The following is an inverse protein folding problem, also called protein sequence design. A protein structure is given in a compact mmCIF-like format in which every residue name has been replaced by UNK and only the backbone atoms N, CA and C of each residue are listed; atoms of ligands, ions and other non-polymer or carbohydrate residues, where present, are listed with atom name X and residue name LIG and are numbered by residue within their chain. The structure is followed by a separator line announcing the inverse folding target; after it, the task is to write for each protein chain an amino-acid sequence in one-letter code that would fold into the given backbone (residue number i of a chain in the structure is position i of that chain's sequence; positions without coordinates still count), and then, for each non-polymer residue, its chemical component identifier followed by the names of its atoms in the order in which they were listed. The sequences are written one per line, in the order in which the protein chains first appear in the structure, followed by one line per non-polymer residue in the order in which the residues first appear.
data_IF_127545633136
#
_entry.id   IF_127545633136
#
_cell.length_a   1.000
_cell.length_b   1.000
_cell.length_c   1.000
_cell.angle_alpha   90.00
_cell.angle_beta   90.00
_cell.angle_gamma   90.00
#
_symmetry.space_group_name_H-M   'P 1'
#
loop_
_entity.id
_entity.type
_entity.pdbx_description
1 polymer ?
#
# COMPACT_ATOMS: atom_id res chain seq x y z
N UNK A 1 -40.05 -35.55 -44.88
CA UNK A 1 -40.33 -34.21 -43.42
C UNK A 1 -40.13 -35.07 -42.37
N UNK A 2 -39.94 -36.26 -42.11
CA UNK A 2 -39.04 -36.46 -40.62
C UNK A 2 -37.57 -36.14 -41.13
N UNK A 3 -36.74 -36.46 -42.02
CA UNK A 3 -35.28 -35.51 -42.52
C UNK A 3 -34.85 -34.67 -41.85
N UNK A 4 -35.69 -33.47 -42.57
CA UNK A 4 -35.55 -31.82 -42.01
C UNK A 4 -35.99 -31.30 -40.56
N UNK A 5 -36.58 -32.36 -39.98
CA UNK A 5 -36.42 -32.22 -38.51
C UNK A 5 -35.52 -32.78 -37.85
N UNK A 6 -35.23 -33.71 -38.22
CA UNK A 6 -33.98 -33.56 -37.31
C UNK A 6 -32.53 -33.12 -37.75
N UNK A 7 -32.37 -32.63 -38.60
CA UNK A 7 -31.68 -31.49 -39.27
C UNK A 7 -31.51 -30.35 -38.29
N UNK A 8 -32.97 -29.75 -38.33
CA UNK A 8 -32.86 -28.98 -37.47
C UNK A 8 -32.69 -29.05 -35.83
N UNK A 9 -33.15 -29.78 -35.50
CA UNK A 9 -32.62 -30.44 -34.24
C UNK A 9 -31.49 -30.36 -33.88
N UNK A 10 -30.36 -31.25 -34.72
CA UNK A 10 -29.03 -30.74 -34.55
C UNK A 10 -28.44 -29.19 -34.95
N UNK A 11 -29.28 -28.58 -35.71
CA UNK A 11 -28.52 -27.25 -35.45
C UNK A 11 -28.83 -26.00 -34.48
N UNK A 12 -30.55 -26.54 -33.59
CA UNK A 12 -30.79 -26.16 -32.70
C UNK A 12 -29.82 -26.55 -31.22
N UNK A 13 -29.49 -27.85 -31.44
CA UNK A 13 -28.36 -28.34 -30.33
C UNK A 13 -27.27 -27.73 -30.34
N UNK A 14 -26.72 -27.65 -31.92
CA UNK A 14 -25.61 -27.35 -31.69
C UNK A 14 -25.23 -25.91 -31.54
N UNK A 15 -26.31 -24.86 -31.72
CA UNK A 15 -26.21 -23.51 -31.71
C UNK A 15 -26.22 -22.94 -30.00
N UNK A 16 -27.01 -24.26 -29.49
CA UNK A 16 -27.41 -23.78 -28.10
C UNK A 16 -26.03 -24.54 -27.28
N UNK A 17 -25.40 -25.36 -27.80
CA UNK A 17 -23.39 -25.42 -27.31
C UNK A 17 -22.73 -24.26 -27.37
N UNK A 18 -23.29 -23.21 -28.58
CA UNK A 18 -22.21 -22.00 -28.66
C UNK A 18 -22.51 -21.36 -27.47
N UNK A 19 -23.98 -21.35 -27.18
CA UNK A 19 -24.37 -20.04 -26.16
C UNK A 19 -23.97 -21.04 -24.40
N UNK A 20 -23.91 -22.13 -24.74
CA UNK A 20 -23.44 -22.41 -23.15
C UNK A 20 -21.95 -22.28 -22.83
N UNK A 21 -20.92 -22.06 -24.27
CA UNK A 21 -19.95 -21.81 -23.57
C UNK A 21 -19.61 -20.29 -24.54
N UNK A 22 -20.13 -19.38 -23.28
CA UNK A 22 -19.11 -18.15 -24.25
C UNK A 22 -17.87 -18.15 -25.08
N UNK A 23 -17.46 -17.48 -25.53
CA UNK A 23 -15.94 -17.11 -26.10
C UNK A 23 -15.12 -16.62 -25.09
N UNK A 24 -14.07 -17.74 -24.84
CA UNK A 24 -13.30 -17.41 -23.73
C UNK A 24 -12.37 -16.30 -24.92
N UNK A 25 -12.84 -15.01 -25.14
CA UNK A 25 -12.14 -14.30 -25.05
C UNK A 25 -10.72 -13.81 -23.77
N UNK A 26 -9.64 -14.18 -24.31
CA UNK A 26 -8.19 -14.20 -23.72
C UNK A 26 -8.48 -12.65 -23.48
N UNK A 27 -9.17 -12.77 -22.02
CA UNK A 27 -8.74 -10.98 -21.28
C UNK A 27 -7.29 -11.01 -21.50
N UNK A 28 -6.53 -9.56 -22.57
CA UNK A 28 -5.43 -9.62 -22.76
C UNK A 28 -4.85 -9.53 -20.73
N UNK A 29 -3.45 -10.12 -21.03
CA UNK A 29 -3.02 -10.87 -19.65
C UNK A 29 -2.81 -9.20 -18.89
N UNK A 30 -3.89 -9.45 -17.46
CA UNK A 30 -3.49 -8.49 -16.55
C UNK A 30 -2.11 -8.50 -15.69
N UNK A 31 -1.48 -7.26 -16.12
CA UNK A 31 -0.27 -7.12 -15.59
C UNK A 31 -0.67 -7.48 -13.60
N UNK A 32 -1.56 -7.04 -13.15
CA UNK A 32 -1.83 -6.83 -11.79
C UNK A 32 -2.50 -8.53 -11.40
N UNK A 33 -2.66 -8.99 -12.31
CA UNK A 33 -2.98 -11.10 -11.95
C UNK A 33 -1.66 -11.45 -11.13
N UNK A 34 -0.82 -11.27 -12.32
CA UNK A 34 0.50 -11.97 -12.54
C UNK A 34 1.15 -11.16 -11.30
N UNK A 35 1.33 -10.02 -11.18
CA UNK A 35 2.41 -9.35 -10.13
C UNK A 35 2.39 -10.55 -8.66
N UNK A 36 3.23 -11.08 -8.41
CA UNK A 36 3.75 -11.79 -7.32
C UNK A 36 4.17 -10.39 -6.25
N UNK A 37 3.42 -10.88 -5.15
CA UNK A 37 3.39 -9.69 -4.02
C UNK A 37 2.55 -8.38 -4.29
N UNK A 38 1.51 -8.13 -3.43
CA UNK A 38 1.08 -6.84 -2.98
C UNK A 38 2.01 -6.00 -2.48
N UNK A 39 3.13 -5.47 -3.65
CA UNK A 39 4.44 -4.91 -3.02
C UNK A 39 3.43 -3.32 -2.83
N UNK A 40 3.22 -2.70 -1.52
CA UNK A 40 2.58 -1.24 -1.50
C UNK A 40 3.69 -0.70 -2.16
N UNK A 41 3.42 0.55 -2.82
CA UNK A 41 3.82 1.59 -3.17
C UNK A 41 3.64 2.84 -2.64
N UNK A 42 4.26 3.49 -1.85
CA UNK A 42 3.92 4.57 -0.79
C UNK A 42 3.86 6.36 -2.12
N UNK A 43 3.06 7.01 -2.27
CA UNK A 43 3.15 7.83 -2.63
C UNK A 43 3.12 9.65 -2.06
N UNK A 44 4.09 10.23 -2.89
CA UNK A 44 3.99 11.41 -2.20
C UNK A 44 4.30 12.31 -2.99
N UNK A 45 3.70 13.84 -2.99
CA UNK A 45 3.30 14.44 -4.00
C UNK A 45 3.25 16.12 -3.37
N UNK A 46 4.50 16.62 -4.21
CA UNK A 46 4.78 17.61 -3.52
C UNK A 46 5.41 17.41 -2.09
N UNK A 47 6.24 16.73 -2.13
CA UNK A 47 6.85 16.31 -0.47
C UNK A 47 5.74 16.25 0.21
N UNK A 48 4.81 15.94 0.16
CA UNK A 48 3.20 14.90 1.42
C UNK A 48 3.17 14.03 0.96
N UNK A 49 2.62 12.87 1.63
CA UNK A 49 2.12 11.71 1.98
C UNK A 49 0.98 11.91 0.90
N UNK A 50 0.58 11.20 -0.20
CA UNK A 50 -1.00 11.05 -0.54
C UNK A 50 -1.32 10.30 -0.20
N UNK A 51 -2.63 10.37 0.65
CA UNK A 51 -3.86 9.74 1.19
C UNK A 51 -4.82 9.13 -0.05
N UNK A 52 -4.45 7.64 -0.01
CA UNK A 52 -5.30 7.03 -0.76
C UNK A 52 -6.10 5.88 0.20
N UNK A 53 -7.13 5.63 0.28
CA UNK A 53 -7.43 4.24 0.64
C UNK A 53 -7.36 2.80 -0.35
N UNK A 54 -6.99 3.12 -1.80
CA UNK A 54 -6.72 2.42 -2.98
C UNK A 54 -4.81 2.42 -2.78
N UNK A 55 -4.22 1.39 -2.95
CA UNK A 55 -2.83 1.08 -3.03
C UNK A 55 -2.36 0.87 -4.44
N UNK A 56 -0.88 1.35 -4.74
CA UNK A 56 -0.07 1.34 -5.96
C UNK A 56 0.74 0.17 -5.65
N UNK A 57 1.18 -0.31 -7.31
CA UNK A 57 1.18 -1.97 -7.18
C UNK A 57 2.23 -1.56 -8.58
N UNK A 58 3.74 -2.68 -8.39
CA UNK A 58 4.78 -2.76 -9.24
C UNK A 58 4.08 -4.41 -10.13
N UNK A 59 4.53 -3.81 -11.56
CA UNK A 59 3.76 -5.08 -12.16
C UNK A 59 4.66 -4.91 -13.39
N UNK A 60 4.33 -5.91 -14.42
CA UNK A 60 5.06 -5.71 -15.91
C UNK A 60 6.37 -5.58 -15.53
N UNK A 61 7.35 -6.15 -15.13
CA UNK A 61 8.82 -6.43 -14.66
C UNK A 61 9.26 -4.67 -14.62
N UNK A 62 8.52 -4.29 -13.24
CA UNK A 62 8.57 -2.92 -12.42
C UNK A 62 8.37 -1.87 -13.13
N UNK A 63 6.99 -1.60 -13.76
CA UNK A 63 6.09 -0.58 -14.24
C UNK A 63 5.38 -0.70 -12.57
N UNK A 64 5.55 0.80 -12.35
CA UNK A 64 4.14 0.86 -11.36
C UNK A 64 2.89 1.37 -11.52
N UNK A 65 2.01 0.68 -11.18
CA UNK A 65 0.52 0.81 -11.46
C UNK A 65 -0.17 2.27 -10.44
N UNK A 66 -0.32 2.90 -10.58
CA UNK A 66 -1.44 3.93 -9.38
C UNK A 66 -2.83 3.64 -9.59
N UNK A 67 -3.80 3.79 -8.63
CA UNK A 67 -5.12 3.92 -8.74
C UNK A 67 -5.37 5.18 -9.35
N UNK A 68 -6.11 5.32 -10.17
CA UNK A 68 -6.55 6.80 -11.21
C UNK A 68 -7.37 7.89 -10.21
N UNK A 69 -7.98 7.33 -9.14
CA UNK A 69 -8.82 8.15 -7.90
C UNK A 69 -7.48 8.99 -7.34
N UNK A 70 -6.26 8.57 -7.86
CA UNK A 70 -5.22 9.92 -7.05
C UNK A 70 -5.17 10.60 -7.86
N UNK A 71 -6.05 10.84 -8.97
CA UNK A 71 -5.83 12.52 -9.80
C UNK A 71 -6.72 13.57 -8.85
N UNK A 72 -7.47 12.85 -7.75
CA UNK A 72 -8.31 13.64 -6.89
C UNK A 72 -7.20 14.48 -5.98
N UNK A 73 -5.92 14.17 -5.68
CA UNK A 73 -5.30 14.78 -4.55
C UNK A 73 -4.62 16.22 -5.20
N UNK A 74 -4.51 15.99 -6.51
CA UNK A 74 -3.80 16.96 -7.55
C UNK A 74 -4.87 18.05 -8.34
N UNK A 75 -6.29 17.23 -8.49
CA UNK A 75 -7.20 18.06 -9.09
C UNK A 75 -8.42 17.38 -9.63
N UNK A 76 -9.35 17.27 -9.86
CA UNK A 76 -10.56 16.13 -10.60
C UNK A 76 -10.20 15.27 -11.82
N UNK A 77 -11.14 14.53 -11.25
CA UNK A 77 -11.16 12.98 -12.13
C UNK A 77 -12.77 12.96 -12.36
N UNK A 78 -13.21 12.80 -13.67
CA UNK A 78 -14.39 12.69 -13.76
C UNK A 78 -15.08 11.09 -14.87
N UNK A 79 -15.43 10.45 -14.67
CA UNK A 79 -16.17 9.48 -15.85
C UNK A 79 -16.56 9.70 -16.90
N UNK A 80 -16.36 9.89 -18.03
CA UNK A 80 -16.92 10.26 -19.23
C UNK A 80 -16.75 9.47 -20.44
N UNK A 81 -18.00 8.88 -20.84
CA UNK A 81 -18.38 7.88 -22.04
C UNK A 81 -16.83 6.67 -21.91
N UNK A 82 -16.58 6.24 -22.51
CA UNK A 82 -15.21 4.83 -22.39
C UNK A 82 -13.69 5.72 -21.70
N UNK A 83 -13.78 6.35 -20.79
CA UNK A 83 -12.80 6.93 -20.18
C UNK A 83 -12.69 7.81 -18.74
N UNK A 84 -12.36 8.76 -18.93
CA UNK A 84 -11.98 9.71 -17.77
C UNK A 84 -11.72 10.99 -18.05
N UNK A 85 -12.16 11.92 -17.74
CA UNK A 85 -11.86 13.34 -17.86
C UNK A 85 -10.79 13.71 -16.74
N UNK A 86 -9.31 13.99 -16.86
CA UNK A 86 -8.86 14.52 -15.66
C UNK A 86 -7.91 15.87 -15.91
N UNK A 87 -8.90 16.76 -15.35
CA UNK A 87 -8.28 18.40 -15.03
C UNK A 87 -7.48 18.57 -14.15
N UNK A 88 -6.20 18.79 -13.57
CA UNK A 88 -5.42 19.16 -12.92
C UNK A 88 -4.93 20.96 -13.13
N UNK A 89 -4.41 21.57 -12.38
CA UNK A 89 -4.05 22.80 -11.83
C UNK A 89 -3.10 22.69 -13.72
N UNK A 90 -2.68 22.18 -14.10
CA UNK A 90 -1.67 22.66 -15.25
C UNK A 90 -2.52 21.92 -16.45
N UNK A 91 -2.95 20.70 -16.83
CA UNK A 91 -3.67 20.75 -17.90
C UNK A 91 -5.03 19.95 -17.55
N UNK A 92 -5.83 19.61 -18.69
CA UNK A 92 -6.95 19.17 -18.85
C UNK A 92 -6.83 18.15 -19.82
N UNK A 93 -6.92 16.37 -19.68
CA UNK A 93 -6.61 15.89 -20.97
C UNK A 93 -7.72 14.37 -20.71
N UNK A 94 -7.89 13.59 -21.67
CA UNK A 94 -8.75 12.57 -21.41
C UNK A 94 -8.02 11.26 -21.27
N UNK A 95 -8.45 10.30 -20.30
CA UNK A 95 -7.53 8.69 -20.21
C UNK A 95 -8.79 7.76 -20.79
N UNK A 96 -8.08 7.54 -21.95
CA UNK A 96 -8.87 6.08 -22.73
C UNK A 96 -8.93 5.13 -21.37
N UNK A 97 -10.30 4.20 -21.26
CA UNK A 97 -10.06 2.93 -20.70
C UNK A 97 -9.31 1.69 -21.69
N UNK A 98 -8.87 2.00 -22.26
CA UNK A 98 -7.80 1.05 -23.10
C UNK A 98 -6.26 1.78 -22.35
N UNK A 99 -6.13 2.91 -21.81
CA UNK A 99 -5.29 2.58 -20.97
C UNK A 99 -4.98 2.65 -19.10
N UNK A 100 -5.89 1.63 -19.15
CA UNK A 100 -6.69 1.68 -18.00
C UNK A 100 -7.17 -0.09 -17.59
N UNK A 101 -6.20 0.01 -16.16
CA UNK A 101 -6.39 -1.59 -16.04
C UNK A 101 -7.24 -1.61 -14.67
N UNK A 102 -8.55 -2.71 -14.75
CA UNK A 102 -9.25 -2.78 -13.31
C UNK A 102 -8.90 -4.09 -13.14
N UNK A 103 -8.50 -3.94 -11.68
CA UNK A 103 -8.08 -4.59 -11.00
C UNK A 103 -8.80 -5.05 -9.48
N UNK A 104 -8.93 -6.24 -8.70
CA UNK A 104 -9.79 -6.27 -7.29
C UNK A 104 -11.03 -5.08 -7.45
N UNK A 105 -11.14 -4.75 -8.28
CA UNK A 105 -12.70 -3.17 -8.21
C UNK A 105 -12.22 -1.69 -8.64
N UNK A 106 -11.01 -1.40 -8.60
CA UNK A 106 -9.73 -0.63 -8.77
C UNK A 106 -9.42 -0.15 -10.12
N UNK A 107 -10.09 0.74 -10.28
CA UNK A 107 -8.82 1.30 -11.87
C UNK A 107 -8.37 1.87 -11.46
N UNK A 108 -6.37 1.62 -12.63
CA UNK A 108 -5.29 1.55 -12.32
C UNK A 108 -4.82 2.12 -13.80
N UNK A 109 -3.65 3.19 -13.40
CA UNK A 109 -2.86 3.55 -14.45
C UNK A 109 -1.40 3.37 -14.40
N UNK A 110 -0.75 3.18 -15.46
CA UNK A 110 1.09 3.30 -15.31
C UNK A 110 1.11 4.65 -14.62
N UNK A 111 2.36 4.36 -13.85
CA UNK A 111 3.09 6.03 -13.45
C UNK A 111 3.24 7.14 -14.50
N UNK A 112 4.09 6.22 -15.40
CA UNK A 112 4.37 7.14 -16.70
C UNK A 112 3.20 7.93 -17.41
N UNK A 113 2.14 7.06 -17.37
CA UNK A 113 1.37 7.83 -17.92
C UNK A 113 0.19 8.79 -17.15
N UNK A 114 0.53 7.88 -15.66
CA UNK A 114 -0.60 9.61 -14.91
C UNK A 114 0.61 10.79 -14.70
N UNK A 115 1.96 10.45 -14.78
CA UNK A 115 2.72 11.88 -15.22
C UNK A 115 2.18 12.69 -16.14
N UNK A 116 2.26 12.03 -17.27
CA UNK A 116 2.30 12.65 -18.44
C UNK A 116 0.58 13.30 -18.32
N UNK A 117 -0.94 12.75 -18.17
CA UNK A 117 -1.80 13.15 -18.04
C UNK A 117 -2.17 14.22 -17.29
N UNK A 118 -1.29 14.05 -15.85
CA UNK A 118 -1.24 15.03 -14.79
C UNK A 118 -0.62 16.00 -15.27
N UNK A 119 0.63 16.32 -15.83
CA UNK A 119 1.93 17.33 -16.47
C UNK A 119 2.19 17.56 -14.92
N UNK A 120 2.46 16.51 -14.24
CA UNK A 120 3.31 16.89 -13.04
C UNK A 120 4.72 15.89 -13.66
N UNK A 121 5.65 16.40 -12.75
CA UNK A 121 7.35 15.44 -12.92
C UNK A 121 7.01 14.43 -11.72
N UNK A 122 7.84 13.45 -11.75
CA UNK A 122 8.27 12.89 -10.86
C UNK A 122 9.38 11.45 -11.25
N UNK A 123 9.52 10.49 -9.98
CA UNK A 123 10.50 9.37 -10.19
C UNK A 123 9.98 8.62 -8.81
N UNK A 124 10.28 7.58 -9.06
CA UNK A 124 9.99 6.27 -8.23
C UNK A 124 11.61 5.62 -7.75
N UNK A 125 11.42 5.52 -6.35
CA UNK A 125 12.71 4.72 -5.53
C UNK A 125 12.71 3.26 -5.21
N UNK A 126 12.60 2.49 -6.36
CA UNK A 126 12.01 1.20 -6.34
C UNK A 126 12.76 0.24 -4.95
N UNK A 127 13.52 1.07 -4.59
CA UNK A 127 14.52 0.26 -3.18
C UNK A 127 13.29 0.45 -2.24
N UNK A 128 12.80 1.87 -1.56
CA UNK A 128 12.12 2.31 -1.05
C UNK A 128 10.40 1.99 -1.39
N UNK A 129 10.06 1.51 -2.28
CA UNK A 129 9.11 1.39 -2.98
C UNK A 129 7.90 2.14 -2.77
N UNK A 130 8.64 3.75 -3.15
CA UNK A 130 8.13 4.56 -2.69
C UNK A 130 8.24 6.16 -4.64
N UNK A 131 6.63 6.26 -4.62
CA UNK A 131 6.96 7.03 -5.77
C UNK A 131 6.81 8.88 -5.36
N UNK A 132 7.50 9.56 -6.23
CA UNK A 132 7.87 10.68 -6.04
C UNK A 132 7.21 11.41 -6.71
N UNK A 133 6.08 13.01 -6.70
CA UNK A 133 5.45 13.60 -7.93
C UNK A 133 5.85 14.98 -7.48
N UNK A 134 5.83 16.28 -8.17
CA UNK A 134 5.99 17.30 -8.26
C UNK A 134 5.19 18.02 -9.53
N UNK A 135 4.05 18.80 -8.87
CA UNK A 135 3.60 19.80 -9.61
C UNK A 135 4.74 20.95 -10.19
N UNK A 136 5.09 22.04 -9.61
CA UNK A 136 5.79 23.34 -9.54
C UNK A 136 7.36 23.15 -8.61
N UNK A 137 7.73 24.33 -8.58
CA UNK A 137 9.01 24.78 -8.47
C UNK A 137 9.23 24.53 -6.65
N UNK A 138 8.29 25.30 -5.84
CA UNK A 138 8.06 25.01 -4.86
C UNK A 138 7.73 23.32 -4.59
N UNK A 139 6.65 22.52 -5.02
CA UNK A 139 6.65 21.32 -4.98
C UNK A 139 8.55 20.33 -4.94
N UNK A 140 8.78 20.58 -6.47
CA UNK A 140 10.30 19.83 -6.79
C UNK A 140 11.27 20.41 -5.19
N UNK A 141 11.19 21.40 -4.98
CA UNK A 141 11.92 21.83 -3.38
C UNK A 141 11.32 20.89 -2.57
N UNK A 142 10.31 21.20 -2.11
CA UNK A 142 10.21 20.10 -1.14
C UNK A 142 10.44 18.70 -0.82
N UNK A 143 10.15 17.65 -2.34
CA UNK A 143 10.19 16.76 -2.79
C UNK A 143 12.08 16.51 -2.73
N UNK A 144 12.44 17.34 -3.49
CA UNK A 144 14.13 16.92 -3.25
C UNK A 144 14.08 17.25 -1.83
N UNK A 145 14.45 17.87 -1.23
CA UNK A 145 14.53 17.65 0.26
C UNK A 145 14.30 16.83 1.17
N UNK A 146 13.22 15.76 0.68
CA UNK A 146 12.86 14.94 1.44
C UNK A 146 13.53 13.74 0.77
N UNK A 147 13.44 13.43 -0.45
CA UNK A 147 14.56 12.93 -0.89
C UNK A 147 16.26 12.81 -0.24
N UNK A 148 16.45 13.86 -0.85
CA UNK A 148 17.77 13.58 0.16
C UNK A 148 17.99 13.62 1.68
N UNK A 149 16.81 14.08 2.28
CA UNK A 149 16.98 13.33 3.82
C UNK A 149 17.05 12.04 3.71
N UNK A 150 15.88 11.52 2.89
CA UNK A 150 16.10 9.87 3.35
C UNK A 150 17.22 9.21 2.83
N UNK A 151 18.20 9.35 1.52
CA UNK A 151 19.27 8.95 1.27
C UNK A 151 20.40 9.76 1.72
N UNK A 152 20.13 10.59 3.00
CA UNK A 152 21.69 10.57 4.53
C UNK A 152 21.41 9.61 5.09
N UNK A 153 20.04 9.07 4.81
CA UNK A 153 19.81 7.79 5.81
C UNK A 153 20.89 6.53 5.54
N UNK A 154 21.36 5.82 6.95
CA UNK A 154 22.53 4.62 6.22
C UNK A 154 21.07 3.39 5.85
N UNK A 155 21.43 3.03 5.22
CA UNK A 155 20.69 2.32 3.85
C UNK A 155 19.68 0.70 4.82
N UNK A 156 20.50 0.45 5.94
CA UNK A 156 19.46 -0.39 7.25
C UNK A 156 18.51 0.02 7.63
N UNK A 157 18.39 1.40 7.19
CA UNK A 157 16.97 2.26 8.13
C UNK A 157 16.10 2.29 6.91
N UNK A 158 16.76 3.09 5.59
CA UNK A 158 15.71 3.98 4.55
C UNK A 158 14.40 2.90 4.06
N UNK A 159 15.25 1.44 4.51
CA UNK A 159 13.50 0.60 3.95
C UNK A 159 12.25 0.57 4.42
N UNK A 160 11.96 1.72 5.73
CA UNK A 160 11.04 2.12 6.86
C UNK A 160 10.69 3.39 6.26
N UNK A 161 10.73 4.25 5.17
CA UNK A 161 10.72 5.01 4.82
C UNK A 161 9.21 5.01 3.49
N UNK A 162 8.40 5.78 4.31
CA UNK A 162 6.95 5.27 3.10
C UNK A 162 6.04 4.56 3.81
N UNK A 163 6.85 3.11 4.57
CA UNK A 163 6.01 1.93 5.42
C UNK A 163 5.21 2.89 6.47
N UNK A 164 4.38 1.54 5.87
CA UNK A 164 3.31 1.80 7.46
C UNK A 164 3.61 1.09 8.66
N UNK A 165 3.73 1.57 10.32
CA UNK A 165 3.85 1.49 10.87
C UNK A 165 3.07 1.50 12.10
N UNK A 166 3.10 0.84 13.23
CA UNK A 166 2.58 1.13 14.52
C UNK A 166 3.05 2.09 15.49
N UNK A 167 2.53 3.28 15.92
CA UNK A 167 3.67 4.58 16.78
C UNK A 167 3.19 4.06 18.01
N UNK A 168 3.78 3.92 18.97
CA UNK A 168 3.86 3.82 20.56
C UNK A 168 3.04 5.36 21.10
N UNK A 169 4.24 6.42 20.46
CA UNK A 169 3.32 7.52 21.25
C UNK A 169 2.15 8.60 20.56
N UNK A 170 2.29 8.10 19.12
CA UNK A 170 0.73 8.37 18.59
C UNK A 170 -1.02 7.37 19.35
N UNK A 171 -0.18 6.04 19.59
CA UNK A 171 -1.12 5.07 20.24
C UNK A 171 -2.06 4.51 18.41
N UNK A 172 -1.28 4.50 17.52
CA UNK A 172 -2.07 4.72 16.37
C UNK A 172 -1.22 4.08 15.37
N UNK A 173 -2.02 3.75 14.22
CA UNK A 173 -0.98 3.24 12.92
C UNK A 173 -0.98 4.98 12.21
N UNK A 174 0.56 4.87 11.58
CA UNK A 174 1.13 5.98 10.51
C UNK A 174 2.20 5.65 9.79
N UNK A 175 2.40 6.20 8.94
CA UNK A 175 3.33 5.89 8.21
C UNK A 175 4.37 7.02 7.83
N UNK A 176 5.70 6.82 8.00
CA UNK A 176 7.10 7.51 7.62
C UNK A 176 7.11 8.12 7.00
N UNK A 177 6.93 9.68 7.04
CA UNK A 177 7.06 10.96 6.38
C UNK A 177 7.84 11.24 5.71
N UNK A 178 8.75 11.46 6.80
CA UNK A 178 10.11 12.15 6.72
C UNK A 178 11.52 11.24 7.59
N UNK A 179 12.71 11.19 6.52
CA UNK A 179 13.89 10.67 7.35
C UNK A 179 14.84 11.49 6.99
N UNK A 180 15.56 11.75 8.39
CA UNK A 180 17.37 12.65 7.89
C UNK A 180 18.08 12.16 8.99
N UNK A 181 19.20 11.60 9.14
CA UNK A 181 20.54 11.66 9.52
C UNK A 181 21.26 12.94 10.10
N UNK A 182 21.05 12.77 11.62
CA UNK A 182 21.39 13.57 12.44
C UNK A 182 22.59 13.01 13.49
N UNK A 183 23.85 12.93 12.81
CA UNK A 183 25.29 12.82 13.28
C UNK A 183 24.85 11.04 13.54
N UNK A 184 24.79 10.63 14.67
CA UNK A 184 24.98 9.24 14.48
C UNK A 184 23.03 9.05 15.15
N UNK A 185 22.16 9.58 14.57
CA UNK A 185 20.91 9.26 14.69
C UNK A 185 20.23 9.32 13.91
N UNK A 186 19.24 8.35 13.71
CA UNK A 186 18.20 8.93 12.37
C UNK A 186 17.11 9.47 13.27
N UNK A 187 16.93 10.64 12.48
CA UNK A 187 15.33 11.16 12.92
C UNK A 187 14.43 10.81 11.90
N UNK A 188 13.08 10.54 12.31
CA UNK A 188 12.11 10.06 11.92
C UNK A 188 10.57 11.07 12.61
N UNK A 189 9.88 11.44 10.70
CA UNK A 189 8.76 11.86 11.56
C UNK A 189 7.71 10.57 10.96
N UNK A 190 6.71 10.37 12.01
CA UNK A 190 5.85 9.48 11.46
C UNK A 190 4.84 10.32 12.22
N UNK A 191 3.49 9.85 10.40
CA UNK A 191 1.99 10.91 10.19
C UNK A 191 1.01 10.12 10.71
N UNK A 192 0.04 9.85 11.28
CA UNK A 192 -0.89 9.41 11.29
C UNK A 192 -2.10 10.14 10.44
N UNK A 193 -3.28 8.82 10.25
CA UNK A 193 -4.42 8.92 9.39
C UNK A 193 -4.93 10.63 9.32
N UNK A 194 -5.07 10.92 10.76
CA UNK A 194 -5.93 12.10 10.97
C UNK A 194 -4.43 13.36 10.79
N UNK A 195 -3.58 13.17 10.03
CA UNK A 195 -2.59 14.65 9.97
C UNK A 195 -1.45 14.45 11.18
N UNK A 196 -1.74 14.23 12.35
CA UNK A 196 -0.84 14.06 13.71
C UNK A 196 0.39 13.65 13.15
N UNK A 197 1.37 14.33 13.53
CA UNK A 197 2.34 13.37 13.60
C UNK A 197 3.56 13.85 15.07
N UNK A 198 4.20 12.30 14.99
CA UNK A 198 5.21 12.30 15.78
C UNK A 198 6.49 12.82 15.45
N UNK A 199 8.07 12.97 16.04
CA UNK A 199 9.17 12.66 15.60
C UNK A 199 10.05 11.63 16.59
N UNK A 200 10.75 10.89 16.10
CA UNK A 200 11.12 9.95 16.82
C UNK A 200 12.75 9.85 16.13
N UNK A 201 13.43 9.01 16.98
CA UNK A 201 14.65 8.54 16.79
C UNK A 201 15.16 7.39 16.79
N UNK A 202 15.92 7.02 15.80
CA UNK A 202 16.57 5.72 15.49
C UNK A 202 18.27 5.98 15.79
N UNK A 203 18.55 5.26 17.45
CA UNK A 203 20.04 5.24 17.04
C UNK A 203 20.59 4.15 16.64
N UNK A 204 21.66 3.96 16.12
CA UNK A 204 22.88 3.20 15.04
C UNK A 204 22.93 2.07 16.19
N UNK A 205 22.59 0.74 15.33
CA UNK A 205 22.91 -0.61 16.07
C UNK A 205 21.47 -0.89 17.01
N UNK A 206 20.37 0.08 17.11
CA UNK A 206 19.47 -0.69 18.49
C UNK A 206 17.98 -0.68 17.41
N UNK A 207 17.18 -1.92 17.58
CA UNK A 207 16.20 -1.77 16.67
C UNK A 207 14.87 -0.48 17.03
N UNK A 208 14.01 -0.74 15.80
CA UNK A 208 12.61 0.59 16.10
C UNK A 208 12.57 0.16 17.55
N UNK A 209 12.66 1.33 18.67
CA UNK A 209 12.48 1.05 20.18
C UNK A 209 10.78 2.05 20.22
N UNK A 210 10.27 2.68 19.51
CA UNK A 210 9.13 3.87 19.61
C UNK A 210 8.37 3.63 18.07
N UNK A 211 8.10 2.52 17.90
CA UNK A 211 7.36 1.68 16.62
C UNK A 211 8.20 0.68 16.24
N UNK A 212 6.78 0.12 15.89
CA UNK A 212 7.29 -1.33 15.07
C UNK A 212 6.67 -1.09 13.75
N UNK A 213 6.74 -2.34 12.71
CA UNK A 213 6.37 -2.62 11.35
C UNK A 213 4.70 -2.62 11.81
N UNK A 214 4.09 -2.05 10.85
CA UNK A 214 3.09 -2.50 11.01
C UNK A 214 2.02 -3.84 11.19
N UNK A 215 2.99 -4.43 10.06
CA UNK A 215 2.51 -5.52 9.96
C UNK A 215 3.11 -6.66 11.46
N UNK A 216 3.93 -6.84 11.80
CA UNK A 216 4.04 -7.29 13.25
C UNK A 216 3.38 -6.63 14.82
N UNK A 217 2.97 -5.77 14.56
CA UNK A 217 1.81 -5.07 15.50
C UNK A 217 0.22 -6.06 15.04
N UNK A 218 0.31 -6.21 13.76
CA UNK A 218 -1.06 -6.63 13.87
C UNK A 218 -0.93 -8.38 13.93
N UNK A 219 -0.07 -8.95 13.04
CA UNK A 219 0.51 -10.32 13.13
C UNK A 219 0.63 -10.89 14.78
N UNK A 220 1.82 -10.23 14.93
CA UNK A 220 2.19 -10.92 16.51
C UNK A 220 1.56 -10.09 17.29
N UNK A 221 0.96 -8.97 18.26
CA UNK A 221 0.64 -8.80 18.92
C UNK A 221 -0.92 -8.44 18.96
N UNK A 222 -1.67 -7.92 17.29
CA UNK A 222 -3.36 -8.10 17.73
C UNK A 222 -3.43 -9.37 17.17
N UNK A 223 -3.15 -9.96 16.51
CA UNK A 223 -4.09 -11.23 15.85
C UNK A 223 -3.88 -12.35 16.93
N UNK A 224 -2.27 -12.73 17.18
CA UNK A 224 -1.49 -13.94 18.24
C UNK A 224 -2.50 -14.05 19.35
N UNK A 225 -2.12 -13.08 19.84
CA UNK A 225 -2.58 -13.09 21.26
C UNK A 225 -4.23 -12.76 21.83
N UNK A 226 -4.52 -11.46 21.07
CA UNK A 226 -6.21 -11.36 21.37
C UNK A 226 -6.80 -12.12 21.16
N UNK A 227 -8.36 -12.34 22.36
CA UNK A 227 -8.87 -13.74 22.70
C UNK A 227 -8.30 -14.78 22.36
N UNK A 228 -6.44 -15.04 22.56
CA UNK A 228 -5.66 -16.37 22.64
C UNK A 228 -6.12 -17.34 23.42
N UNK A 229 -6.75 -18.40 23.49
CA UNK A 229 -6.28 -19.38 24.38
C UNK A 229 -4.96 -20.28 24.03
N UNK A 230 -3.83 -20.20 26.05
CA UNK A 230 -2.60 -20.55 25.63
C UNK A 230 -2.83 -21.77 26.49
N UNK A 231 -1.85 -22.82 26.48
CA UNK A 231 -1.65 -23.57 27.17
C UNK A 231 0.02 -23.37 28.30
N UNK A 232 -0.53 -23.38 29.63
CA UNK A 232 0.61 -22.73 30.39
C UNK A 232 1.81 -23.99 30.54
N UNK A 233 2.88 -23.56 29.77
CA UNK A 233 3.84 -24.18 29.87
C UNK A 233 4.71 -24.27 31.38
N UNK A 234 4.21 -25.07 32.13
CA UNK A 234 4.56 -25.62 33.50
C UNK A 234 6.55 -25.67 33.57
N UNK A 235 7.15 -25.99 32.57
CA UNK A 235 8.65 -26.76 32.67
C UNK A 235 9.06 -25.61 32.16
N UNK A 236 8.65 -24.40 32.18
CA UNK A 236 9.56 -23.27 31.80
C UNK A 236 9.05 -21.94 32.89
N UNK A 237 7.87 -22.37 33.86
CA UNK A 237 7.77 -21.38 34.78
C UNK A 237 8.69 -21.92 36.23
N UNK A 238 9.43 -21.31 36.98
CA UNK A 238 9.88 -21.72 38.42
C UNK A 238 8.80 -22.08 38.98
N UNK A 239 8.67 -23.24 40.27
CA UNK A 239 8.08 -23.91 40.56
C UNK A 239 7.08 -22.19 42.07
N UNK A 240 8.15 -21.70 42.13
CA UNK A 240 7.49 -19.98 42.78
C UNK A 240 6.84 -19.50 42.29
N UNK A 241 6.42 -19.18 40.94
CA UNK A 241 6.12 -18.57 40.32
C UNK A 241 3.97 -18.72 40.78
N UNK A 242 3.13 -17.45 41.44
CA UNK A 242 2.24 -17.73 41.75
C UNK A 242 0.91 -18.20 40.50
N UNK A 243 2.04 -17.76 39.44
CA UNK A 243 0.61 -18.56 38.13
C UNK A 243 0.84 -19.75 37.80
N UNK A 244 1.79 -20.76 38.61
CA UNK A 244 2.21 -22.26 38.43
C UNK A 244 1.34 -22.89 38.24
N UNK A 245 -0.09 -23.09 39.10
CA UNK A 245 -1.12 -23.93 39.06
C UNK A 245 -1.81 -23.35 37.70
N UNK A 246 -1.83 -22.51 37.14
CA UNK A 246 -2.49 -22.52 35.72
C UNK A 246 -2.11 -23.30 34.51
N UNK A 247 -3.18 -23.98 34.14
CA UNK A 247 -3.20 -25.06 32.91
C UNK A 247 -3.50 -24.43 31.78
N UNK A 248 -4.08 -23.35 31.91
CA UNK A 248 -4.62 -22.65 30.53
C UNK A 248 -4.96 -21.18 30.74
N UNK A 249 -4.53 -19.89 29.81
CA UNK A 249 -5.03 -18.84 30.27
C UNK A 249 -5.91 -18.39 28.42
N UNK A 250 -6.11 -17.77 29.37
CA UNK A 250 -7.28 -17.05 27.78
C UNK A 250 -7.05 -15.23 27.71
N UNK A 251 -6.67 -14.76 27.22
CA UNK A 251 -5.71 -13.04 26.61
C UNK A 251 -7.15 -12.24 26.11
N UNK A 252 -7.70 -11.62 26.50
CA UNK A 252 -8.88 -10.75 26.78
C UNK A 252 -8.73 -9.44 25.56
N UNK A 253 -7.60 -9.02 25.53
CA UNK A 253 -6.65 -7.85 25.34
C UNK A 253 -5.34 -7.79 25.36
N UNK A 254 -4.95 -7.14 24.20
CA UNK A 254 -3.76 -6.94 24.49
C UNK A 254 -3.70 -4.99 24.25
N UNK A 255 -2.49 -4.40 25.22
CA UNK A 255 -2.74 -3.36 25.06
C UNK A 255 -0.59 -2.93 24.71
N UNK A 256 -0.31 -1.69 24.11
CA UNK A 256 1.09 -1.52 24.21
C UNK A 256 1.20 -0.20 24.78
N UNK A 257 1.39 -1.00 26.35
CA UNK A 257 1.74 0.61 27.25
C UNK A 257 3.13 1.32 26.88
N UNK A 258 3.43 2.58 26.68
CA UNK A 258 4.08 3.38 27.22
C UNK A 258 5.03 3.19 27.89
N UNK A 259 6.46 2.68 27.48
CA UNK A 259 7.43 2.74 29.09
C UNK A 259 7.96 4.21 29.28
N UNK A 260 7.49 4.87 29.87
CA UNK A 260 7.98 6.62 29.89
C UNK A 260 9.06 5.53 30.91
N UNK A 261 10.27 6.14 29.86
CA UNK A 261 11.59 6.13 30.52
C UNK A 261 11.51 7.74 30.93
N UNK A 262 11.98 7.70 32.80
CA UNK A 262 11.96 8.40 33.41
C UNK A 262 13.67 9.20 33.68
#
# INVERSE_FOLDING_TARGET
MKSLKKLICIFISFSLLFVLFPPHTLAANNPLTESYRDIEYTIFIDGKLASSKDQAYLADNGTVYIPIKMFKQIGSLIAVGNGFEVKTKRKKEQVSKKDTILYKGITYISFEKFLKVSGYSGSNEDDLMVAFMWGDEDGSTRTKKLMNGVLSVPKTYRSVFGEKVYSYALDQPGWIVSMTQLYQLTEVTIQSANGKTVTEYIYGGIRFSNFCYYFDYEHFIYIAFTEGEYWANKNNLPSSNPLYHLEKIKILSVDIKKIMLL
#
